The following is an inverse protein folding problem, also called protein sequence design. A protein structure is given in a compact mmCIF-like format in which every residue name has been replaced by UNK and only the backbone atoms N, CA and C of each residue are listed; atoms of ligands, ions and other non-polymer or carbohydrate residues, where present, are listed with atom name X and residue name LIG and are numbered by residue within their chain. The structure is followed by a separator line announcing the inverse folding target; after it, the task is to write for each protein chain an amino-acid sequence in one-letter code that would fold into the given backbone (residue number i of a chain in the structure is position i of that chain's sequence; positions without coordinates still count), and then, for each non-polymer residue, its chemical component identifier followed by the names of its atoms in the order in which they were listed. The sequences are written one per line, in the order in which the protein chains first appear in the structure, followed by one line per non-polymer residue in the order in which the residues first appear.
data_IF_994853688041
#
_entry.id   IF_994853688041
#
_cell.length_a   1.000
_cell.length_b   1.000
_cell.length_c   1.000
_cell.angle_alpha   90.00
_cell.angle_beta   90.00
_cell.angle_gamma   90.00
#
_symmetry.space_group_name_H-M   'P 1'
#
loop_
_entity.id
_entity.type
_entity.pdbx_description
1 polymer ?
#
# COMPACT_ATOMS: atom_id res chain seq x y z
N UNK A 1 8.81 -19.71 -12.27
CA UNK A 1 8.10 -18.19 -12.57
C UNK A 1 8.76 -17.47 -11.56
N UNK A 2 8.92 -15.69 -11.88
CA UNK A 2 9.53 -14.86 -10.64
C UNK A 2 8.29 -14.70 -9.59
N UNK A 3 8.11 -14.08 -8.87
CA UNK A 3 7.26 -13.85 -7.69
C UNK A 3 6.39 -12.29 -8.44
N UNK A 4 6.73 -11.39 -9.20
CA UNK A 4 6.37 -10.64 -10.02
C UNK A 4 5.35 -10.87 -10.79
N UNK A 5 5.93 -11.88 -12.11
CA UNK A 5 5.21 -12.65 -13.15
C UNK A 5 3.82 -13.39 -12.37
N UNK A 6 3.99 -14.14 -11.24
CA UNK A 6 2.96 -14.63 -10.54
C UNK A 6 2.02 -13.69 -9.72
N UNK A 7 2.15 -12.51 -9.45
CA UNK A 7 1.15 -11.70 -9.04
C UNK A 7 0.92 -11.56 -10.60
N UNK A 8 1.06 -11.41 -11.66
CA UNK A 8 0.80 -10.22 -12.91
C UNK A 8 -0.29 -11.81 -13.76
N UNK A 9 0.30 -13.00 -13.71
CA UNK A 9 -0.57 -13.77 -13.74
C UNK A 9 -1.93 -14.55 -13.12
N UNK A 10 -2.06 -14.20 -11.32
CA UNK A 10 -2.63 -14.19 -10.57
C UNK A 10 -4.05 -13.15 -10.78
N UNK A 11 -3.82 -11.92 -11.24
CA UNK A 11 -4.56 -10.52 -11.55
C UNK A 11 -5.20 -10.96 -12.79
N UNK A 12 -4.33 -12.08 -13.82
CA UNK A 12 -5.10 -12.16 -15.15
C UNK A 12 -6.23 -13.39 -14.94
N UNK A 13 -5.68 -13.87 -14.02
CA UNK A 13 -6.84 -14.61 -13.01
C UNK A 13 -8.01 -14.43 -12.72
N UNK A 14 -7.69 -13.79 -11.86
CA UNK A 14 -8.92 -12.81 -11.32
C UNK A 14 -9.96 -11.82 -12.50
N UNK A 15 -8.84 -11.23 -13.63
CA UNK A 15 -9.41 -10.79 -14.63
C UNK A 15 -10.49 -11.40 -15.17
N UNK A 16 -10.01 -12.61 -15.52
CA UNK A 16 -10.84 -13.79 -16.38
C UNK A 16 -11.50 -14.69 -15.52
N UNK A 17 -11.50 -14.16 -14.49
CA UNK A 17 -12.68 -15.39 -13.39
C UNK A 17 -12.43 -16.49 -13.52
N UNK A 18 -10.90 -16.52 -13.53
CA UNK A 18 -10.77 -18.20 -13.65
C UNK A 18 -10.14 -18.71 -12.56
N UNK A 19 -11.27 -19.13 -11.60
CA UNK A 19 -11.08 -19.29 -10.16
C UNK A 19 -10.72 -20.92 -9.76
N UNK A 20 -10.46 -21.73 -10.37
CA UNK A 20 -9.87 -22.88 -10.31
C UNK A 20 -8.38 -22.78 -10.43
N UNK A 21 -7.44 -21.73 -11.19
CA UNK A 21 -6.30 -21.78 -10.86
C UNK A 21 -5.69 -20.90 -9.66
N UNK A 22 -6.52 -19.86 -9.15
CA UNK A 22 -6.00 -18.96 -8.20
C UNK A 22 -5.26 -19.51 -6.72
N UNK A 23 -6.50 -20.78 -5.88
CA UNK A 23 -5.93 -21.51 -5.22
C UNK A 23 -3.88 -21.59 -5.35
N UNK A 24 -3.83 -22.39 -6.45
CA UNK A 24 -2.13 -22.14 -6.72
C UNK A 24 -1.13 -21.38 -6.69
N UNK A 25 -1.66 -19.90 -6.34
CA UNK A 25 -0.86 -19.10 -6.32
C UNK A 25 -0.01 -18.86 -4.83
N UNK A 26 -1.32 -19.33 -4.09
CA UNK A 26 -1.18 -19.63 -2.51
C UNK A 26 -0.32 -20.38 -1.36
N UNK A 27 0.56 -20.54 -0.37
CA UNK A 27 1.03 -21.14 0.25
C UNK A 27 -0.68 -21.51 1.34
N UNK A 28 -0.25 -23.16 2.06
CA UNK A 28 -1.46 -23.57 1.97
C UNK A 28 -1.86 -22.72 3.31
N UNK A 29 -1.11 -22.09 3.96
CA UNK A 29 -1.64 -21.02 5.24
C UNK A 29 -1.34 -19.75 5.42
N UNK A 30 -1.74 -19.65 3.65
CA UNK A 30 -1.70 -18.27 3.34
C UNK A 30 -2.93 -17.20 3.97
N UNK A 31 -2.72 -16.22 4.23
CA UNK A 31 -3.29 -15.53 5.13
C UNK A 31 -3.68 -13.68 3.99
N UNK A 32 -5.22 -14.04 3.94
CA UNK A 32 -5.10 -12.59 3.20
C UNK A 32 -6.24 -11.96 3.72
N UNK A 33 -5.63 -10.33 4.38
CA UNK A 33 -6.76 -9.16 4.73
C UNK A 33 -7.02 -8.53 3.58
N UNK A 34 -8.36 -7.91 3.59
CA UNK A 34 -8.82 -7.06 2.98
C UNK A 34 -9.35 -5.64 4.63
N UNK A 35 -8.01 -4.89 4.62
CA UNK A 35 -7.78 -4.15 5.61
C UNK A 35 -8.93 -2.48 5.92
N UNK A 36 -9.73 -2.58 4.69
CA UNK A 36 -10.30 -1.44 5.01
C UNK A 36 -11.72 -1.98 6.00
N UNK A 37 -11.74 -3.36 5.51
CA UNK A 37 -13.39 -3.66 6.22
C UNK A 37 -12.70 -4.28 7.74
N UNK A 38 -11.29 -5.12 8.02
CA UNK A 38 -11.30 -5.27 8.46
C UNK A 38 -11.49 -7.05 8.51
N UNK A 39 -11.27 -7.28 7.23
CA UNK A 39 -11.36 -9.05 7.05
C UNK A 39 -10.78 -9.59 6.67
N UNK A 40 -10.58 -10.83 7.44
CA UNK A 40 -9.52 -12.06 7.07
C UNK A 40 -9.61 -13.41 6.52
N UNK A 41 -9.04 -13.69 5.40
CA UNK A 41 -9.68 -14.99 4.82
C UNK A 41 -8.27 -15.66 4.51
N UNK A 42 -8.71 -17.20 4.59
CA UNK A 42 -7.72 -18.05 3.91
C UNK A 42 -7.78 -18.32 2.27
N UNK A 43 -6.98 -18.86 1.34
CA UNK A 43 -7.09 -19.18 -0.17
C UNK A 43 -8.24 -19.38 -0.98
N UNK A 44 -9.07 -20.13 0.08
CA UNK A 44 -10.47 -20.59 -0.50
C UNK A 44 -11.56 -19.63 0.06
N UNK A 45 -11.45 -19.14 1.17
CA UNK A 45 -12.46 -18.37 1.14
C UNK A 45 -12.30 -16.50 0.22
N UNK A 46 -11.40 -16.21 0.11
CA UNK A 46 -10.18 -15.62 -0.70
C UNK A 46 -10.67 -15.62 -2.24
N UNK A 47 -10.99 -16.75 -2.65
CA UNK A 47 -11.18 -17.35 -3.91
C UNK A 47 -12.77 -17.02 -4.23
N UNK A 48 -13.87 -17.52 -2.83
CA UNK A 48 -14.93 -17.42 -2.52
C UNK A 48 -15.43 -16.33 -3.14
N UNK A 49 -14.92 -15.55 -1.98
CA UNK A 49 -15.35 -14.60 -2.21
C UNK A 49 -15.23 -13.38 -3.22
N UNK A 50 -14.60 -13.47 -4.28
CA UNK A 50 -14.27 -13.11 -5.32
C UNK A 50 -15.03 -13.49 -6.46
N UNK A 51 -15.58 -14.87 -6.33
CA UNK A 51 -16.51 -15.09 -7.30
C UNK A 51 -17.69 -15.18 -7.37
N UNK A 52 -18.29 -14.99 -5.85
CA UNK A 52 -19.67 -14.73 -5.32
C UNK A 52 -19.76 -12.93 -5.54
N UNK A 53 -18.65 -12.22 -5.99
CA UNK A 53 -19.25 -10.82 -6.08
C UNK A 53 -19.91 -10.91 -7.62
N UNK A 54 -20.92 -10.05 -7.53
CA UNK A 54 -21.76 -9.63 -8.76
C UNK A 54 -21.01 -8.86 -9.79
N UNK A 55 -22.01 -9.45 -10.68
CA UNK A 55 -21.17 -8.79 -11.96
C UNK A 55 -19.97 -9.16 -13.02
N UNK A 56 -19.73 -8.66 -13.89
CA UNK A 56 -18.27 -8.81 -15.06
C UNK A 56 -17.73 -6.86 -14.40
N UNK A 57 -16.47 -7.36 -14.46
CA UNK A 57 -15.52 -6.53 -14.05
C UNK A 57 -14.22 -6.48 -15.14
N UNK A 58 -13.55 -5.74 -15.22
CA UNK A 58 -12.09 -5.54 -15.83
C UNK A 58 -11.07 -5.08 -14.84
N UNK A 59 -9.98 -5.64 -14.68
CA UNK A 59 -8.90 -5.29 -14.32
C UNK A 59 -7.51 -4.58 -15.02
N UNK A 60 -7.14 -3.60 -14.22
CA UNK A 60 -5.92 -3.27 -15.20
C UNK A 60 -5.00 -3.02 -13.90
N UNK A 61 -3.34 -4.13 -14.65
CA UNK A 61 -2.17 -3.42 -13.93
C UNK A 61 -1.54 -2.03 -14.48
N UNK A 62 -1.80 -1.33 -13.14
CA UNK A 62 -1.18 0.03 -13.77
C UNK A 62 0.33 0.14 -12.85
N UNK A 63 0.55 -0.03 -11.89
CA UNK A 63 1.90 -0.61 -11.28
C UNK A 63 2.06 -1.66 -10.73
N UNK A 64 3.74 -2.00 -10.46
CA UNK A 64 4.43 -2.96 -9.82
C UNK A 64 5.17 -2.86 -9.63
N UNK A 65 5.76 -2.65 -8.24
CA UNK A 65 6.85 -3.33 -7.34
C UNK A 65 7.57 -4.43 -6.77
N UNK A 66 8.76 -4.15 -6.82
CA UNK A 66 9.40 -6.03 -6.41
C UNK A 66 10.45 -5.08 -5.61
N UNK A 67 10.52 -5.64 -4.25
CA UNK A 67 11.49 -5.56 -3.09
C UNK A 67 11.80 -6.58 -2.27
N UNK A 68 12.73 -7.40 -2.84
CA UNK A 68 13.53 -8.36 -2.13
C UNK A 68 11.84 -9.85 -2.42
N UNK A 69 11.23 -10.23 -1.39
CA UNK A 69 9.88 -11.24 -1.62
C UNK A 69 9.01 -10.24 -1.37
N UNK A 70 8.74 -8.86 -1.63
CA UNK A 70 7.87 -8.68 -1.64
C UNK A 70 7.47 -8.02 -2.89
N UNK A 71 6.16 -8.41 -3.39
CA UNK A 71 5.46 -7.77 -4.60
C UNK A 71 4.70 -6.95 -4.42
N UNK A 72 4.44 -5.29 -4.70
CA UNK A 72 3.11 -4.80 -4.20
C UNK A 72 2.62 -4.43 -5.89
N UNK A 73 1.48 -4.58 -5.64
CA UNK A 73 0.45 -4.00 -7.48
C UNK A 73 -0.66 -2.98 -6.88
N UNK A 74 -0.58 -2.00 -7.88
CA UNK A 74 -1.36 -1.27 -7.60
C UNK A 74 -2.59 -1.24 -9.28
N UNK A 75 -3.84 -1.96 -8.64
CA UNK A 75 -5.03 -2.07 -9.80
C UNK A 75 -5.82 -1.44 -9.95
N UNK A 76 -6.43 -1.06 -11.17
CA UNK A 76 -7.61 -0.14 -11.28
C UNK A 76 -8.98 -1.41 -11.70
N UNK A 77 -9.92 -1.10 -11.07
CA UNK A 77 -10.93 -2.42 -11.14
C UNK A 77 -12.28 -1.43 -11.70
N UNK A 78 -12.91 -2.14 -12.92
CA UNK A 78 -13.83 -1.37 -13.51
C UNK A 78 -15.13 -1.98 -14.27
N UNK A 79 -16.08 -2.43 -12.99
CA UNK A 79 -17.24 -2.61 -13.26
C UNK A 79 -18.13 -2.63 -14.71
N UNK A 80 -18.37 -3.82 -15.25
CA UNK A 80 -19.19 -3.49 -17.06
C UNK A 80 -20.14 -2.24 -17.01
N UNK A 81 -20.61 -1.93 -15.88
CA UNK A 81 -21.65 -0.59 -15.96
C UNK A 81 -20.76 0.62 -16.63
N UNK A 82 -19.05 1.40 -15.98
CA UNK A 82 -18.68 1.93 -16.41
C UNK A 82 -18.55 2.93 -15.45
N UNK A 83 -19.35 3.27 -14.54
CA UNK A 83 -20.15 3.98 -13.44
C UNK A 83 -19.43 4.32 -12.07
N UNK A 84 -18.66 2.98 -11.79
CA UNK A 84 -17.61 3.00 -10.82
C UNK A 84 -16.41 2.64 -11.06
N UNK A 85 -15.42 3.12 -10.49
CA UNK A 85 -14.02 2.04 -10.69
C UNK A 85 -13.38 2.62 -9.25
N UNK A 86 -12.65 1.36 -9.07
CA UNK A 86 -11.37 1.63 -7.99
C UNK A 86 -10.14 1.30 -7.88
N UNK A 87 -9.16 1.45 -7.22
CA UNK A 87 -8.49 0.83 -6.82
C UNK A 87 -7.87 0.68 -5.80
N UNK A 88 -6.99 -1.17 -5.97
CA UNK A 88 -6.99 -1.66 -5.17
C UNK A 88 -5.06 -1.78 -5.30
N UNK A 89 -4.58 -1.31 -3.76
CA UNK A 89 -3.21 -1.60 -3.64
C UNK A 89 -2.99 -2.97 -2.56
N UNK A 90 -2.18 -3.64 -3.18
CA UNK A 90 -2.03 -5.05 -2.56
C UNK A 90 -0.22 -5.39 -2.76
N UNK A 91 -0.29 -5.97 -1.16
CA UNK A 91 1.19 -6.23 -0.89
C UNK A 91 1.18 -7.64 -0.59
N UNK A 92 1.97 -8.35 -1.78
CA UNK A 92 2.22 -10.20 -1.52
C UNK A 92 3.81 -10.01 -1.03
N UNK A 93 3.38 -10.80 0.18
CA UNK A 93 4.52 -11.77 0.56
C UNK A 93 4.86 -12.96 0.31
N UNK A 94 5.69 -13.38 -0.17
CA UNK A 94 6.03 -14.58 -0.65
C UNK A 94 7.10 -15.87 0.59
N UNK A 95 6.82 -16.87 0.16
CA UNK A 95 7.31 -17.75 0.91
C UNK A 95 7.59 -18.86 0.15
N UNK A 96 9.13 -19.67 -0.42
CA UNK A 96 9.12 -20.86 -0.92
C UNK A 96 7.97 -20.50 -2.30
N UNK A 97 8.15 -19.21 -3.19
CA UNK A 97 7.57 -19.03 -4.17
C UNK A 97 6.27 -19.36 -4.52
N UNK A 98 5.42 -19.43 -3.24
CA UNK A 98 4.23 -19.09 -2.93
C UNK A 98 3.53 -17.81 -2.38
N UNK A 99 2.73 -17.05 -2.65
CA UNK A 99 2.25 -16.57 -1.76
C UNK A 99 1.71 -16.36 -0.42
N UNK A 100 2.40 -16.17 1.17
CA UNK A 100 2.50 -16.46 2.06
C UNK A 100 1.28 -15.41 3.12
N UNK A 101 1.56 -13.87 2.46
CA UNK A 101 0.73 -13.41 3.11
C UNK A 101 0.01 -11.99 2.10
N UNK A 102 -0.97 -11.94 1.69
CA UNK A 102 -1.66 -10.75 0.77
C UNK A 102 -2.46 -9.71 1.38
N UNK A 103 -2.05 -8.60 1.70
CA UNK A 103 -2.72 -7.49 2.34
C UNK A 103 -3.38 -6.23 1.61
N UNK A 104 -4.62 -6.29 1.40
CA UNK A 104 -4.89 -5.04 0.15
C UNK A 104 -5.84 -3.94 1.04
N UNK A 105 -5.81 -2.99 0.36
CA UNK A 105 -6.20 -1.83 0.22
C UNK A 105 -6.93 -1.08 -0.64
N UNK A 106 -8.33 -1.04 -0.45
CA UNK A 106 -9.02 -0.73 -1.80
C UNK A 106 -10.13 0.63 -1.17
N UNK A 107 -9.87 1.49 -2.65
CA UNK A 107 -10.23 3.01 -2.44
C UNK A 107 -11.57 3.16 -3.98
N UNK A 108 -12.34 3.68 -3.41
CA UNK A 108 -13.74 4.39 -4.88
C UNK A 108 -12.67 5.46 -5.29
N UNK A 109 -13.20 5.44 -6.72
CA UNK A 109 -12.58 6.52 -7.28
C UNK A 109 -13.87 7.69 -7.51
N UNK A 110 -13.72 9.00 -7.36
CA UNK A 110 -14.28 9.80 -7.25
C UNK A 110 -13.76 11.00 -7.50
N UNK A 111 -14.60 12.01 -8.14
CA UNK A 111 -14.59 13.19 -7.98
C UNK A 111 -13.73 14.14 -7.38
N UNK A 112 -12.71 14.74 -7.81
CA UNK A 112 -11.87 15.83 -6.15
C UNK A 112 -12.74 16.32 -5.42
N UNK A 113 -13.28 16.70 -3.98
CA UNK A 113 -13.66 17.91 -3.55
C UNK A 113 -13.65 19.20 -4.28
N UNK A 114 -15.20 19.77 -4.47
CA UNK A 114 -14.94 21.30 -5.07
C UNK A 114 -13.87 22.43 -4.47
N UNK A 115 -14.32 22.70 -3.41
CA UNK A 115 -12.96 23.45 -2.50
C UNK A 115 -11.83 23.06 -3.41
N UNK A 116 -11.25 21.68 -3.43
CA UNK A 116 -9.63 21.29 -4.01
C UNK A 116 -9.83 21.75 -5.66
N UNK A 117 -10.43 21.66 -6.06
CA UNK A 117 -11.12 22.28 -7.75
C UNK A 117 -10.56 23.91 -7.43
N UNK A 118 -11.60 24.77 -6.59
CA UNK A 118 -11.65 26.22 -6.37
C UNK A 118 -10.16 26.61 -6.53
N UNK A 119 -9.54 25.94 -5.66
CA UNK A 119 -8.12 26.00 -5.35
C UNK A 119 -6.84 25.44 -6.11
N UNK A 120 -7.31 25.51 -7.67
CA UNK A 120 -6.37 25.49 -8.60
C UNK A 120 -4.76 25.91 -8.63
N UNK A 121 -4.74 26.77 -7.55
CA UNK A 121 -3.48 27.87 -7.81
C UNK A 121 -2.96 27.14 -6.14
N UNK A 122 -2.25 25.99 -6.35
CA UNK A 122 -1.64 25.22 -5.22
C UNK A 122 -0.07 25.55 -5.78
N UNK A 123 0.20 26.95 -6.03
CA UNK A 123 1.54 26.96 -6.08
C UNK A 123 2.51 27.00 -5.07
N UNK A 124 3.84 26.40 -5.14
CA UNK A 124 4.58 25.89 -3.86
C UNK A 124 4.93 26.69 -2.79
N UNK A 125 4.02 28.16 -2.78
CA UNK A 125 4.48 29.37 -1.73
C UNK A 125 4.13 28.35 -0.51
N UNK A 126 3.79 27.60 -0.18
CA UNK A 126 3.59 27.28 0.99
C UNK A 126 4.47 26.20 1.52
N UNK A 127 5.02 25.73 0.43
CA UNK A 127 6.89 25.05 1.07
C UNK A 127 7.57 25.53 1.91
N UNK A 128 7.77 27.16 1.34
CA UNK A 128 8.49 28.02 1.48
C UNK A 128 8.52 28.06 3.01
N UNK A 129 7.06 28.48 3.64
CA UNK A 129 6.61 29.11 5.07
C UNK A 129 7.11 27.60 5.50
N UNK A 130 6.87 26.27 5.49
CA UNK A 130 7.14 25.07 6.70
C UNK A 130 8.38 25.16 6.69
N UNK A 131 9.08 25.16 5.71
CA UNK A 131 10.80 25.10 5.25
C UNK A 131 11.41 26.43 5.91
N UNK A 132 10.73 27.52 5.94
CA UNK A 132 11.79 28.80 6.52
C UNK A 132 10.81 28.55 7.99
N UNK A 133 10.16 28.27 8.72
CA UNK A 133 9.57 27.65 10.08
C UNK A 133 10.23 26.71 10.37
N UNK A 134 11.42 25.55 10.33
CA UNK A 134 12.22 25.02 10.24
C UNK A 134 13.35 25.45 10.41
N UNK A 135 13.97 26.05 9.23
CA UNK A 135 14.99 26.80 9.24
C UNK A 135 15.32 27.93 10.04
N UNK A 136 14.31 28.76 10.85
CA UNK A 136 14.14 29.71 11.31
C UNK A 136 14.41 29.01 13.20
N UNK A 137 13.65 28.04 13.08
CA UNK A 137 13.51 26.96 14.84
C UNK A 137 15.15 26.65 14.49
N UNK A 138 15.95 26.28 13.44
CA UNK A 138 17.40 25.74 13.58
C UNK A 138 18.38 26.67 13.69
N UNK A 139 18.23 27.65 13.07
CA UNK A 139 18.87 29.13 13.05
C UNK A 139 18.67 29.90 14.43
N UNK A 140 17.69 29.82 14.98
CA UNK A 140 17.78 29.99 16.69
C UNK A 140 18.15 29.30 17.70
N UNK A 141 17.89 28.14 17.05
CA UNK A 141 19.24 26.97 18.25
C UNK A 141 20.31 27.35 18.33
N UNK A 142 21.11 27.75 16.85
CA UNK A 142 22.29 27.80 16.90
C UNK A 142 22.53 29.21 17.64
N UNK A 143 22.04 29.87 18.13
CA UNK A 143 22.05 31.38 18.50
C UNK A 143 21.74 31.61 19.83
N UNK A 144 22.20 30.21 21.03
CA UNK A 144 21.97 30.47 21.88
C UNK A 144 22.73 29.45 22.36
N UNK A 145 24.34 30.17 22.64
CA UNK A 145 25.77 29.83 23.69
C UNK A 145 26.05 28.70 23.91
N UNK A 146 27.32 29.45 23.99
CA UNK A 146 28.38 28.09 23.98
C UNK A 146 28.98 27.36 24.95
N UNK A 147 29.24 25.64 24.00
CA UNK A 147 29.98 25.16 24.97
C UNK A 147 30.87 25.35 25.89
N UNK A 148 30.69 24.85 26.90
CA UNK A 148 31.42 24.85 28.19
C UNK A 148 31.00 24.49 29.36
N UNK A 149 30.99 22.94 29.37
CA UNK A 149 30.73 22.46 30.81
C UNK A 149 31.32 21.11 30.61
N UNK A 150 32.43 20.61 30.38
CA UNK A 150 33.00 19.16 30.76
C UNK A 150 32.80 18.88 32.49
N UNK A 151 31.66 17.42 32.92
CA UNK A 151 31.90 16.81 33.80
C UNK A 151 32.37 15.55 33.56
N UNK A 152 33.08 14.37 33.60
CA UNK A 152 32.59 13.29 33.80
C UNK A 152 31.84 12.82 34.29
N UNK A 153 30.74 11.79 33.68
CA UNK A 153 29.76 10.14 34.57
C UNK A 153 30.60 9.70 35.69
N UNK A 154 30.67 9.33 37.08
CA UNK A 154 30.89 8.74 38.03
C UNK A 154 29.89 7.60 37.75
N UNK A 155 30.95 6.50 37.37
CA UNK A 155 30.64 5.07 37.05
C UNK A 155 30.46 4.31 38.50
N UNK A 156 29.37 3.93 39.33
CA UNK A 156 29.57 2.84 40.26
C UNK A 156 27.98 1.91 40.07
N UNK A 157 27.83 0.70 40.31
CA UNK A 157 29.00 -0.46 40.59
C UNK A 157 28.00 -1.69 40.72
N UNK A 158 28.33 -2.81 40.38
CA UNK A 158 27.55 -4.15 39.99
C UNK A 158 27.38 -4.18 42.10
N UNK A 159 25.99 -4.80 42.01
CA UNK A 159 26.01 -5.18 43.90
C UNK A 159 24.63 -6.39 43.17
#
# INVERSE_FOLDING_TARGET
MNNTDQVIALWNDINNQNWNNIHTYFDQEAIINWNNTNEKFNAEEFVTANREYPGDWRIVIERLETINNLVISVVKVEPGSGELSFHATSFFEFLNGKIKLLNEYWGEDGNPPQWRIDKKNWQADKFIDFMEILLNCLKLRSARLPCNIVQPFPALETG
#
